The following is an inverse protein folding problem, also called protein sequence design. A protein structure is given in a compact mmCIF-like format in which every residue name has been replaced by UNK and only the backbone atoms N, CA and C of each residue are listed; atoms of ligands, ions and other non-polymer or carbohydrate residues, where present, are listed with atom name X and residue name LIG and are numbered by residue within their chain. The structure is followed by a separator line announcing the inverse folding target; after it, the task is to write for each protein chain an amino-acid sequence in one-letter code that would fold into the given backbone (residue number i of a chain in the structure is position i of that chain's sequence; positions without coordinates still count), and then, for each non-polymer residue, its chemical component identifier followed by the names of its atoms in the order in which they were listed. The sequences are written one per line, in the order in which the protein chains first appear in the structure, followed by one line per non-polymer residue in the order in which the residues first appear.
data_IF_901739215214
#
_entry.id   IF_901739215214
#
_cell.length_a   1.000
_cell.length_b   1.000
_cell.length_c   1.000
_cell.angle_alpha   90.00
_cell.angle_beta   90.00
_cell.angle_gamma   90.00
#
_symmetry.space_group_name_H-M   'P 1'
#
loop_
_entity.id
_entity.type
_entity.pdbx_description
1 polymer ?
#
# COMPACT_ATOMS: atom_id res chain seq x y z
N UNK A 1 13.27 -33.82 21.89
CA UNK A 1 12.57 -32.92 20.35
C UNK A 1 12.55 -31.68 21.07
N UNK A 2 13.45 -30.39 20.57
CA UNK A 2 13.22 -28.85 20.42
C UNK A 2 12.02 -28.58 19.60
N UNK A 3 11.52 -27.39 20.10
CA UNK A 3 10.23 -26.74 18.94
C UNK A 3 11.07 -26.66 17.69
N UNK A 4 12.54 -26.06 17.35
CA UNK A 4 13.20 -25.72 16.20
C UNK A 4 13.46 -27.13 15.28
N UNK A 5 13.85 -28.12 15.94
CA UNK A 5 13.60 -29.57 15.30
C UNK A 5 12.17 -30.08 14.49
N UNK A 6 10.91 -29.69 15.22
CA UNK A 6 9.88 -30.06 14.84
C UNK A 6 9.29 -28.58 13.91
N UNK A 7 9.84 -27.58 13.53
CA UNK A 7 9.46 -26.17 12.59
C UNK A 7 10.66 -27.00 11.17
N UNK A 8 11.86 -27.42 11.50
CA UNK A 8 12.77 -27.94 10.37
C UNK A 8 11.90 -29.09 9.63
N UNK A 9 11.89 -29.98 10.36
CA UNK A 9 11.11 -31.63 10.23
C UNK A 9 9.54 -30.66 9.42
N UNK A 10 8.90 -29.94 10.21
CA UNK A 10 7.37 -29.74 8.93
C UNK A 10 8.17 -28.80 7.90
N UNK A 11 8.91 -27.59 7.70
CA UNK A 11 9.34 -27.36 6.25
C UNK A 11 9.57 -28.61 5.24
N UNK A 12 10.52 -28.98 5.67
CA UNK A 12 11.38 -30.01 5.09
C UNK A 12 10.29 -30.70 3.68
N UNK A 13 9.31 -31.42 4.99
CA UNK A 13 8.21 -31.87 4.37
C UNK A 13 7.24 -31.57 3.45
N UNK A 14 7.04 -30.18 3.99
CA UNK A 14 5.82 -29.01 3.00
C UNK A 14 6.68 -28.98 1.92
N UNK A 15 8.50 -28.62 1.74
CA UNK A 15 9.09 -28.56 0.45
C UNK A 15 9.38 -29.50 -0.52
N UNK A 16 9.29 -30.52 0.02
CA UNK A 16 8.73 -32.28 -0.68
C UNK A 16 7.43 -32.14 -1.15
N UNK A 17 6.49 -31.94 -0.75
CA UNK A 17 5.34 -32.02 -1.01
C UNK A 17 4.62 -31.00 -3.04
N UNK A 18 5.86 -29.98 -2.71
CA UNK A 18 5.65 -28.83 -3.90
C UNK A 18 6.55 -29.27 -5.05
N UNK A 19 5.98 -30.02 -6.11
CA UNK A 19 6.51 -30.00 -7.31
C UNK A 19 7.24 -29.39 -7.93
N UNK A 20 8.70 -29.93 -8.01
CA UNK A 20 9.65 -28.82 -8.95
C UNK A 20 9.79 -27.68 -9.66
N UNK A 21 9.01 -27.83 -10.52
CA UNK A 21 7.93 -26.92 -11.43
C UNK A 21 7.16 -25.96 -10.97
N UNK A 22 6.55 -25.73 -9.97
CA UNK A 22 6.33 -24.69 -8.85
C UNK A 22 6.57 -23.86 -7.64
N UNK A 23 8.37 -24.84 -7.46
CA UNK A 23 9.19 -24.00 -6.75
C UNK A 23 9.70 -22.87 -6.48
N UNK A 24 9.64 -21.57 -6.37
CA UNK A 24 10.30 -20.33 -6.73
C UNK A 24 11.85 -21.10 -6.62
N UNK A 25 12.88 -20.41 -7.76
CA UNK A 25 14.35 -20.80 -8.18
C UNK A 25 14.91 -20.04 -7.00
N UNK A 26 16.00 -21.10 -6.38
CA UNK A 26 16.35 -20.78 -5.49
C UNK A 26 17.03 -19.34 -5.06
N UNK A 27 17.78 -18.75 -6.46
CA UNK A 27 18.35 -17.81 -6.90
C UNK A 27 16.88 -16.72 -6.64
N UNK A 28 15.86 -16.91 -6.93
CA UNK A 28 14.56 -15.86 -6.50
C UNK A 28 14.33 -15.51 -5.35
N UNK A 29 14.88 -16.49 -4.17
CA UNK A 29 14.68 -16.35 -2.90
C UNK A 29 15.90 -15.36 -2.27
N UNK A 30 15.14 -14.82 -0.81
CA UNK A 30 16.33 -13.68 -0.55
C UNK A 30 17.67 -14.89 0.09
N UNK A 31 18.69 -14.57 0.35
CA UNK A 31 19.61 -15.23 0.97
C UNK A 31 19.28 -15.55 2.22
N UNK A 32 19.97 -16.75 2.96
CA UNK A 32 19.90 -16.59 4.66
C UNK A 32 20.47 -15.88 4.94
N UNK A 33 21.16 -15.26 4.93
CA UNK A 33 21.85 -14.16 5.58
C UNK A 33 21.22 -12.62 5.38
N UNK A 34 19.99 -12.69 4.81
CA UNK A 34 19.61 -11.42 4.36
C UNK A 34 18.53 -11.42 5.62
N UNK A 35 18.35 -11.21 6.81
CA UNK A 35 17.81 -10.98 7.84
C UNK A 35 17.04 -10.09 7.98
N UNK A 36 17.38 -8.69 7.20
CA UNK A 36 16.85 -7.30 7.19
C UNK A 36 16.34 -6.84 5.90
N UNK A 37 15.46 -6.33 6.03
CA UNK A 37 15.02 -5.91 4.28
C UNK A 37 14.70 -4.24 5.12
N UNK A 38 15.68 -3.87 6.04
CA UNK A 38 15.73 -2.69 5.95
C UNK A 38 16.75 -1.96 5.17
N UNK A 39 17.88 -2.25 4.47
CA UNK A 39 19.01 -1.98 3.51
C UNK A 39 17.92 -1.82 1.95
N UNK A 40 16.49 -2.48 2.13
CA UNK A 40 15.92 -1.99 1.04
C UNK A 40 14.70 -0.85 1.02
N UNK A 41 15.23 0.36 1.57
CA UNK A 41 15.18 1.51 0.24
C UNK A 41 15.60 1.92 -1.05
N UNK A 42 16.86 1.29 -0.85
CA UNK A 42 18.05 1.88 -2.05
C UNK A 42 17.46 1.36 -3.56
N UNK A 43 17.10 0.11 -3.86
CA UNK A 43 16.46 0.06 -5.13
C UNK A 43 14.49 -0.25 -5.34
N UNK A 44 13.99 -0.07 -4.08
CA UNK A 44 12.56 -0.33 -3.98
C UNK A 44 11.94 1.31 -4.23
N UNK A 45 11.88 1.86 -5.86
CA UNK A 45 11.57 3.00 -5.74
C UNK A 45 12.29 4.13 -7.25
N UNK A 46 13.38 2.95 -7.38
CA UNK A 46 14.19 3.33 -9.00
C UNK A 46 13.23 2.85 -9.74
N UNK A 47 12.13 2.34 -9.88
CA UNK A 47 11.34 1.64 -10.72
C UNK A 47 10.30 2.68 -10.44
N UNK A 48 9.67 3.48 -9.33
CA UNK A 48 8.70 3.89 -9.42
C UNK A 48 8.07 4.79 -10.31
N UNK A 49 6.78 4.76 -10.41
CA UNK A 49 6.01 5.82 -11.34
C UNK A 49 5.78 7.25 -11.07
N UNK A 50 6.46 7.02 -9.58
CA UNK A 50 6.47 8.87 -8.97
C UNK A 50 7.86 9.74 -9.71
N UNK A 51 8.58 9.33 -9.62
CA UNK A 51 9.89 9.49 -10.61
C UNK A 51 9.93 10.38 -12.01
N UNK A 52 8.94 10.01 -12.65
CA UNK A 52 8.71 11.14 -13.90
C UNK A 52 7.96 12.01 -13.61
N UNK A 53 7.59 11.57 -12.69
CA UNK A 53 6.56 13.54 -12.18
C UNK A 53 7.46 14.36 -11.07
N UNK A 54 8.57 13.75 -11.29
CA UNK A 54 9.63 14.80 -10.30
C UNK A 54 10.01 14.37 -8.54
N UNK A 55 8.91 13.44 -8.04
CA UNK A 55 8.74 13.11 -7.08
C UNK A 55 10.01 12.62 -6.38
N UNK A 56 10.16 13.28 -5.26
CA UNK A 56 11.28 12.96 -4.28
C UNK A 56 11.11 12.08 -3.25
N UNK A 57 11.90 10.75 -3.90
CA UNK A 57 11.73 9.72 -2.58
C UNK A 57 12.75 9.55 -1.86
N UNK A 58 12.39 9.76 -0.20
CA UNK A 58 12.75 9.99 0.74
C UNK A 58 13.40 9.30 2.24
N UNK A 59 11.90 8.68 2.31
CA UNK A 59 11.72 7.71 3.25
C UNK A 59 11.08 6.63 2.85
N UNK A 60 10.89 5.36 3.45
CA UNK A 60 10.02 4.34 3.40
C UNK A 60 9.36 3.72 4.87
N UNK A 61 7.94 4.01 5.31
CA UNK A 61 7.25 3.74 6.50
C UNK A 61 6.83 2.54 7.06
N UNK A 62 6.37 2.42 8.02
CA UNK A 62 6.49 1.07 8.45
C UNK A 62 5.07 0.44 8.08
N UNK A 63 4.97 -0.65 8.44
CA UNK A 63 3.40 -0.95 7.77
C UNK A 63 3.27 -2.52 9.01
N UNK A 64 2.81 -3.20 9.48
CA UNK A 64 2.27 -4.63 10.38
C UNK A 64 2.57 -5.74 9.47
N UNK A 65 2.84 -6.41 10.05
CA UNK A 65 3.90 -8.00 10.02
C UNK A 65 2.37 -8.62 8.96
N UNK A 66 2.84 -8.65 7.90
CA UNK A 66 2.33 -9.26 6.43
C UNK A 66 1.32 -8.18 5.92
N UNK A 67 0.95 -7.24 6.64
CA UNK A 67 0.18 -6.04 5.93
C UNK A 67 -1.13 -6.34 5.69
N UNK A 68 -1.51 -7.10 6.36
CA UNK A 68 -2.86 -7.87 6.72
C UNK A 68 -3.82 -7.62 8.44
N UNK A 69 -3.32 -6.21 8.35
CA UNK A 69 -4.38 -5.78 9.69
C UNK A 69 -4.39 -4.47 10.01
N UNK A 70 -5.36 -3.53 10.53
CA UNK A 70 -5.60 -2.30 10.93
C UNK A 70 -5.29 -1.96 11.70
N UNK A 71 -4.06 -2.42 12.16
CA UNK A 71 -3.16 -1.63 13.00
C UNK A 71 -1.51 -1.72 12.50
N UNK A 72 -0.74 -0.59 13.09
CA UNK A 72 0.45 -0.88 12.50
C UNK A 72 1.72 -1.15 13.24
N UNK A 73 1.97 -2.74 13.04
CA UNK A 73 2.54 -3.45 14.64
C UNK A 73 3.19 -4.70 13.75
N UNK A 74 4.87 -4.88 13.76
CA UNK A 74 5.90 -5.93 13.50
C UNK A 74 6.56 -6.18 14.07
N UNK A 75 7.30 -7.34 14.39
CA UNK A 75 8.38 -7.54 15.07
C UNK A 75 9.63 -7.31 14.89
N UNK A 76 9.54 -6.47 13.45
CA UNK A 76 11.10 -6.07 12.99
C UNK A 76 11.17 -4.41 13.38
N UNK A 77 10.33 -3.85 13.58
CA UNK A 77 10.47 -1.84 13.43
C UNK A 77 9.59 -1.63 14.65
N UNK A 78 8.88 -2.47 15.30
CA UNK A 78 7.62 -2.48 16.27
C UNK A 78 6.16 -1.31 15.78
N UNK A 79 6.12 -1.09 16.88
CA UNK A 79 4.52 -0.18 16.83
C UNK A 79 4.38 0.88 16.48
N UNK A 80 3.47 1.46 15.16
CA UNK A 80 4.03 2.93 15.06
C UNK A 80 2.44 3.44 16.02
N UNK A 81 3.05 4.38 16.82
CA UNK A 81 2.19 5.55 17.35
C UNK A 81 1.06 6.69 16.72
N UNK A 82 0.06 6.95 17.02
CA UNK A 82 -1.00 7.69 16.95
C UNK A 82 -0.44 9.23 16.79
N UNK A 83 -0.19 10.15 16.32
CA UNK A 83 0.16 11.34 16.54
C UNK A 83 -0.43 11.96 17.49
N UNK A 84 -1.71 12.04 17.49
CA UNK A 84 -2.71 12.63 17.79
C UNK A 84 -2.66 12.54 19.42
N UNK A 85 -2.91 11.06 20.01
CA UNK A 85 -2.60 10.26 20.98
C UNK A 85 -2.09 9.27 20.97
N UNK A 86 -0.79 8.56 21.98
CA UNK A 86 -0.12 7.81 21.51
C UNK A 86 -0.42 6.34 22.24
N UNK A 87 -1.90 6.65 22.90
CA UNK A 87 -2.98 5.53 23.65
C UNK A 87 -3.57 4.44 22.56
N UNK A 88 -3.26 5.37 21.34
CA UNK A 88 -4.36 4.89 19.98
C UNK A 88 -3.02 4.35 19.14
N UNK A 89 -4.57 3.42 18.24
CA UNK A 89 -3.88 2.77 17.04
C UNK A 89 -3.18 4.13 15.99
N UNK A 90 -2.39 3.90 15.28
CA UNK A 90 -2.06 4.72 14.15
C UNK A 90 -2.93 4.31 12.76
N UNK A 91 -3.64 3.12 12.76
CA UNK A 91 -4.10 2.41 11.85
C UNK A 91 -3.61 1.57 11.12
N UNK A 92 -4.02 1.00 10.08
CA UNK A 92 -3.38 -0.10 9.17
C UNK A 92 -4.03 -0.62 8.13
N UNK A 93 -3.38 -1.01 6.50
CA UNK A 93 -2.08 -1.41 6.96
C UNK A 93 -0.52 -0.21 7.06
N UNK A 94 -1.35 1.38 6.03
CA UNK A 94 -0.10 2.01 5.71
C UNK A 94 -0.11 3.04 6.84
N UNK A 95 -0.18 2.87 8.59
CA UNK A 95 -0.21 3.59 9.59
C UNK A 95 1.11 4.39 9.67
N UNK A 96 2.11 3.61 9.16
CA UNK A 96 3.32 4.69 9.02
C UNK A 96 3.20 5.62 8.32
N UNK A 97 2.48 5.27 7.29
CA UNK A 97 2.87 7.01 6.02
C UNK A 97 1.59 7.91 6.69
N UNK A 98 0.43 7.56 7.36
CA UNK A 98 -0.76 8.54 7.96
C UNK A 98 -0.15 8.78 8.89
N UNK A 99 0.97 8.35 10.03
CA UNK A 99 1.29 9.20 11.01
C UNK A 99 2.23 9.69 10.43
N UNK A 100 3.27 9.30 9.35
CA UNK A 100 4.35 10.52 9.40
C UNK A 100 3.77 11.88 8.26
N UNK A 101 2.63 11.76 7.42
CA UNK A 101 2.14 12.88 7.41
C UNK A 101 1.10 13.53 8.17
N UNK A 102 0.43 13.42 8.59
CA UNK A 102 -0.14 13.49 10.25
C UNK A 102 0.96 14.50 11.30
N UNK A 103 2.21 14.27 11.44
CA UNK A 103 2.93 15.16 11.98
C UNK A 103 3.87 16.18 10.83
N UNK A 104 3.52 16.51 9.86
CA UNK A 104 3.97 16.96 8.85
C UNK A 104 5.60 16.72 8.36
N UNK A 105 5.60 15.05 8.48
CA UNK A 105 6.57 14.77 7.65
C UNK A 105 6.98 14.52 6.39
N UNK A 106 6.13 14.12 6.09
CA UNK A 106 5.85 14.51 4.35
C UNK A 106 4.15 15.13 4.27
N UNK A 107 4.51 15.69 2.93
CA UNK A 107 3.05 16.26 2.49
C UNK A 107 2.25 15.77 1.86
N UNK A 108 2.82 14.37 1.42
CA UNK A 108 1.74 13.30 0.49
C UNK A 108 2.60 12.03 0.22
N UNK A 109 1.88 11.17 0.35
CA UNK A 109 2.44 9.46 0.78
C UNK A 109 1.47 8.42 -0.02
N UNK A 110 2.16 7.31 -0.21
CA UNK A 110 1.15 6.13 -1.04
C UNK A 110 1.02 5.32 -0.20
N UNK A 111 -0.66 4.46 0.12
CA UNK A 111 -0.54 3.26 1.05
C UNK A 111 -1.00 2.42 -0.24
N UNK A 112 -1.48 1.31 0.41
CA UNK A 112 -2.28 0.12 -0.17
C UNK A 112 -3.29 -0.01 0.41
N UNK A 113 -4.61 -0.68 -0.58
CA UNK A 113 -5.96 -0.79 0.21
C UNK A 113 -6.82 -1.87 -0.30
N UNK A 114 -6.76 -3.13 -0.11
CA UNK A 114 -7.20 -4.09 -0.24
C UNK A 114 -8.61 -4.27 0.79
N UNK A 115 -8.81 -4.10 1.64
CA UNK A 115 -9.69 -4.08 2.94
C UNK A 115 -9.68 -2.96 4.33
N UNK A 116 -9.14 -1.69 3.45
CA UNK A 116 -9.49 -0.55 4.36
C UNK A 116 -7.88 0.71 4.53
N UNK A 117 -7.22 -0.79 4.07
CA UNK A 117 -5.27 0.13 4.51
C UNK A 117 -5.23 1.37 3.77
N UNK A 118 -5.76 2.16 3.06
CA UNK A 118 -5.94 3.47 3.17
C UNK A 118 -6.47 4.65 4.04
N UNK A 119 -7.71 4.05 3.84
CA UNK A 119 -8.93 4.72 4.52
C UNK A 119 -9.10 4.76 5.98
N UNK A 120 -8.45 3.47 6.58
CA UNK A 120 -8.54 3.53 7.96
C UNK A 120 -7.47 4.21 8.38
N UNK A 121 -6.51 3.83 8.42
CA UNK A 121 -5.25 4.80 8.78
C UNK A 121 -5.58 6.23 8.62
N UNK A 122 -5.95 6.88 7.62
CA UNK A 122 -6.13 8.32 7.21
C UNK A 122 -7.56 8.60 8.01
N UNK A 123 -8.42 7.84 8.70
CA UNK A 123 -9.19 8.24 9.08
C UNK A 123 -8.88 8.36 10.85
N UNK A 124 -8.42 7.58 11.05
CA UNK A 124 -7.59 7.98 12.32
C UNK A 124 -6.54 8.89 12.63
N UNK A 125 -6.19 9.40 11.67
CA UNK A 125 -4.94 10.41 12.06
C UNK A 125 -5.74 11.51 11.32
N UNK A 126 -6.99 11.57 10.90
CA UNK A 126 -7.17 12.87 10.39
C UNK A 126 -6.93 13.39 8.87
N UNK A 127 -6.37 12.42 8.17
CA UNK A 127 -6.28 13.08 6.85
C UNK A 127 -7.37 12.13 5.69
N UNK A 128 -6.93 12.94 4.77
CA UNK A 128 -7.27 12.83 3.46
C UNK A 128 -6.66 11.67 2.74
N UNK A 129 -7.42 10.11 2.23
CA UNK A 129 -6.71 9.44 1.65
C UNK A 129 -8.18 8.76 0.11
N UNK A 130 -7.35 7.99 -0.95
CA UNK A 130 -8.31 7.49 -1.24
C UNK A 130 -7.87 6.61 -2.03
N UNK A 131 -9.14 5.37 -1.78
CA UNK A 131 -8.89 4.03 -2.53
C UNK A 131 -9.40 4.09 -3.95
N UNK A 132 -8.69 4.30 -5.31
CA UNK A 132 -8.81 4.84 -6.18
C UNK A 132 -9.53 3.11 -6.91
N UNK A 133 -10.60 2.56 -7.44
CA UNK A 133 -11.03 1.97 -8.47
C UNK A 133 -9.81 1.07 -8.80
N UNK A 134 -10.38 -0.17 -8.76
CA UNK A 134 -8.95 -1.35 -9.90
C UNK A 134 -8.56 -0.79 -11.07
N UNK A 135 -7.38 -0.81 -11.32
CA UNK A 135 -6.90 -0.69 -12.50
C UNK A 135 -6.60 0.97 -13.14
N UNK A 136 -6.90 1.77 -11.89
CA UNK A 136 -6.96 3.45 -12.23
C UNK A 136 -5.50 3.40 -11.45
N UNK A 137 -4.56 2.89 -10.57
CA UNK A 137 -3.69 3.53 -10.25
C UNK A 137 -2.31 2.25 -10.74
N UNK A 138 -1.25 2.73 -11.33
CA UNK A 138 -0.28 1.20 -11.32
C UNK A 138 -0.04 0.42 -10.12
N UNK A 139 0.49 -0.78 -10.19
CA UNK A 139 0.38 -1.82 -9.11
C UNK A 139 1.84 -2.70 -9.41
N UNK A 140 1.83 -2.54 -10.67
CA UNK A 140 2.96 -3.34 -11.01
C UNK A 140 4.73 -2.92 -10.41
N UNK A 141 5.05 -3.86 -9.39
CA UNK A 141 6.42 -3.82 -8.85
C UNK A 141 5.81 -4.16 -7.27
N UNK A 142 4.75 -3.51 -6.86
CA UNK A 142 4.41 -3.70 -5.59
C UNK A 142 4.14 -5.02 -4.81
N UNK A 143 4.84 -4.98 -3.79
CA UNK A 143 5.42 -6.28 -3.15
C UNK A 143 3.77 -6.83 -2.43
N UNK A 144 3.04 -7.50 -2.37
CA UNK A 144 2.43 -8.57 -1.55
C UNK A 144 1.98 -9.17 -0.81
N UNK A 145 1.63 -9.78 0.15
CA UNK A 145 1.81 -11.03 0.82
C UNK A 145 0.73 -12.15 0.45
N UNK A 146 0.61 -11.94 -0.71
CA UNK A 146 -0.84 -12.76 -1.30
C UNK A 146 -0.68 -12.57 -2.66
N UNK A 147 0.24 -12.92 -3.84
CA UNK A 147 0.35 -12.86 -4.84
C UNK A 147 0.04 -14.26 -5.37
N UNK A 148 -0.88 -13.51 -6.94
CA UNK A 148 -1.55 -13.94 -7.72
C UNK A 148 -3.10 -14.50 -7.29
N UNK A 149 -3.26 -14.01 -5.70
CA UNK A 149 -5.26 -13.45 -5.55
C UNK A 149 -5.63 -12.77 -6.91
N UNK A 150 -7.05 -12.97 -7.05
CA UNK A 150 -7.57 -12.21 -8.34
C UNK A 150 -9.04 -11.92 -7.90
N UNK A 151 -9.39 -12.20 -6.56
CA UNK A 151 -10.59 -12.39 -6.26
C UNK A 151 -10.66 -10.82 -6.30
N UNK A 152 -10.10 -10.27 -5.19
CA UNK A 152 -10.26 -8.88 -4.24
C UNK A 152 -9.10 -8.32 -4.54
N UNK A 153 -8.99 -7.02 -5.90
CA UNK A 153 -7.62 -6.69 -5.96
C UNK A 153 -6.94 -5.67 -4.80
N UNK A 154 -6.12 -5.48 -4.65
CA UNK A 154 -5.13 -4.46 -4.16
C UNK A 154 -5.36 -3.47 -5.04
N UNK A 155 -5.17 -2.41 -4.54
CA UNK A 155 -5.10 -1.11 -5.18
C UNK A 155 -4.00 -0.13 -4.27
N UNK A 156 -3.10 1.12 -5.24
CA UNK A 156 -2.74 1.82 -4.80
C UNK A 156 -3.24 3.82 -4.85
N UNK A 157 -2.75 4.16 -4.00
CA UNK A 157 -3.33 5.32 -4.00
C UNK A 157 -2.70 6.36 -3.09
N UNK A 158 -2.98 8.21 -2.99
CA UNK A 158 -2.33 9.33 -2.66
C UNK A 158 -3.09 9.47 -0.88
N UNK A 159 -2.67 9.50 -0.05
CA UNK A 159 -2.99 10.14 0.94
C UNK A 159 -2.16 11.41 1.77
N UNK A 160 -2.83 12.55 1.64
CA UNK A 160 -2.58 13.97 1.74
C UNK A 160 -3.31 14.41 3.09
N UNK A 161 -3.31 15.97 3.43
CA UNK A 161 -3.55 16.88 4.12
C UNK A 161 -4.56 17.46 3.58
N UNK A 162 -4.97 17.76 2.31
CA UNK A 162 -5.90 18.11 1.62
C UNK A 162 -6.76 16.67 0.60
N UNK A 163 -7.92 17.08 0.25
CA UNK A 163 -8.43 16.53 -1.09
C UNK A 163 -7.96 17.55 -2.15
N UNK A 164 -7.43 18.33 -2.68
CA UNK A 164 -6.89 18.78 -3.82
C UNK A 164 -5.63 18.06 -4.10
N UNK A 165 -5.06 17.92 -3.09
CA UNK A 165 -3.45 16.92 -3.42
C UNK A 165 -3.52 15.77 -3.71
N UNK A 166 -4.91 15.15 -3.16
CA UNK A 166 -5.09 13.62 -3.86
C UNK A 166 -5.45 13.48 -5.78
N UNK A 167 -5.75 14.68 -5.69
CA UNK A 167 -6.49 14.68 -7.02
C UNK A 167 -5.24 15.36 -8.10
N UNK A 168 -4.37 15.92 -7.49
CA UNK A 168 -3.72 16.47 -8.23
C UNK A 168 -2.31 15.17 -8.30
N UNK A 169 -1.84 13.95 -7.39
CA UNK A 169 -0.89 13.36 -7.62
C UNK A 169 -1.57 12.58 -8.48
N UNK A 170 -3.32 12.08 -8.36
CA UNK A 170 -3.59 11.37 -9.20
C UNK A 170 -3.64 11.67 -10.70
N UNK A 171 -4.01 12.76 -10.60
CA UNK A 171 -4.01 13.76 -11.90
C UNK A 171 -2.02 13.53 -12.84
N UNK A 172 -1.52 13.82 -12.12
CA UNK A 172 -0.05 13.82 -12.40
C UNK A 172 0.68 12.29 -13.09
N UNK A 173 0.24 11.68 -12.06
CA UNK A 173 0.60 10.12 -12.61
C UNK A 173 0.13 9.64 -13.31
N UNK A 174 -1.58 9.79 -13.76
CA UNK A 174 -2.25 9.61 -14.83
C UNK A 174 -1.73 10.40 -16.27
N UNK A 175 -1.34 11.20 -16.26
CA UNK A 175 -1.26 12.52 -17.25
C UNK A 175 0.39 11.25 -17.44
N UNK A 176 0.92 10.63 -17.05
CA UNK A 176 2.36 9.48 -17.65
C UNK A 176 1.98 8.24 -18.38
N UNK A 177 0.80 8.43 -18.65
CA UNK A 177 0.45 6.99 -19.45
C UNK A 177 0.76 5.62 -18.65
N UNK A 178 0.02 5.44 -17.36
CA UNK A 178 0.89 4.18 -16.78
C UNK A 178 0.33 2.83 -17.51
N UNK A 179 -0.69 2.88 -18.34
CA UNK A 179 -1.31 1.95 -18.92
C UNK A 179 -0.09 1.12 -19.99
N UNK A 180 1.08 2.21 -20.24
CA UNK A 180 1.72 1.45 -21.41
C UNK A 180 3.01 0.22 -20.51
N UNK A 181 2.68 0.55 -18.93
CA UNK A 181 3.98 -0.04 -18.56
C UNK A 181 3.00 -1.22 -17.39
N UNK A 182 2.26 -0.65 -16.59
CA UNK A 182 1.31 -1.62 -16.25
C UNK A 182 0.19 -2.16 -17.02
N UNK A 183 0.10 -3.61 -17.74
CA UNK A 183 -1.08 -3.68 -18.05
C UNK A 183 -1.99 -4.12 -17.28
N UNK A 184 -2.07 -3.91 -15.66
CA UNK A 184 -3.69 -3.93 -15.23
C UNK A 184 -3.94 -2.68 -15.30
N UNK A 185 -3.71 -1.76 -15.49
CA UNK A 185 -3.89 -0.05 -15.40
C UNK A 185 -4.80 0.30 -16.80
N UNK A 186 -6.16 0.24 -16.51
CA UNK A 186 -6.89 0.45 -17.42
C UNK A 186 -6.77 2.07 -18.68
N UNK A 187 -6.59 2.31 -19.24
CA UNK A 187 -6.06 3.35 -20.42
C UNK A 187 -7.23 4.25 -19.88
N UNK A 188 -7.56 5.16 -19.06
CA UNK A 188 -8.50 6.25 -18.52
C UNK A 188 -7.80 7.49 -18.37
N UNK A 189 -7.47 8.30 -19.47
CA UNK A 189 -6.80 9.60 -18.89
C UNK A 189 -7.52 10.07 -17.66
N UNK A 190 -6.48 11.41 -17.07
CA UNK A 190 -7.18 12.76 -16.16
C UNK A 190 -8.39 12.93 -17.06
N UNK A 191 -9.59 12.90 -16.45
CA UNK A 191 -10.92 14.04 -16.71
C UNK A 191 -11.09 15.47 -16.08
N UNK A 192 -10.48 16.66 -16.53
CA UNK A 192 -10.84 17.43 -16.12
C UNK A 192 -12.12 18.33 -15.96
N UNK A 193 -12.81 17.64 -16.93
CA UNK A 193 -14.75 17.88 -16.72
C UNK A 193 -14.90 17.67 -15.94
N UNK A 194 -14.89 15.94 -16.00
CA UNK A 194 -15.80 15.31 -14.59
C UNK A 194 -15.51 15.66 -12.67
N UNK A 195 -13.91 15.87 -12.96
CA UNK A 195 -13.40 16.39 -11.50
C UNK A 195 -14.05 17.71 -11.30
N UNK A 196 -14.43 18.57 -12.57
CA UNK A 196 -14.91 19.77 -12.11
C UNK A 196 -16.31 19.88 -12.40
N UNK A 197 -17.08 19.14 -12.57
CA UNK A 197 -18.46 18.12 -12.59
C UNK A 197 -18.78 17.65 -11.35
N UNK A 198 -17.78 17.32 -10.56
CA UNK A 198 -17.71 16.64 -9.48
C UNK A 198 -18.02 17.96 -8.26
N UNK A 199 -17.36 18.88 -8.45
CA UNK A 199 -17.20 20.49 -7.48
C UNK A 199 -18.41 20.64 -7.74
N UNK A 200 -19.37 21.18 -8.82
CA UNK A 200 -20.69 21.98 -8.55
C UNK A 200 -21.77 21.59 -8.96
N UNK A 201 -21.88 19.78 -9.67
CA UNK A 201 -23.03 19.51 -9.69
C UNK A 201 -23.74 18.88 -9.15
N UNK A 202 -25.33 18.80 -8.84
CA UNK A 202 -26.07 18.60 -7.65
C UNK A 202 -25.83 16.72 -8.05
N UNK A 203 -25.61 16.07 -6.80
CA UNK A 203 -25.58 14.89 -6.26
C UNK A 203 -26.44 13.83 -5.90
N UNK A 204 -26.73 12.93 -5.97
CA UNK A 204 -28.05 11.93 -5.38
C UNK A 204 -26.72 10.64 -4.59
N UNK A 205 -27.09 10.94 -2.68
CA UNK A 205 -26.22 10.65 -2.30
C UNK A 205 -27.51 9.60 -1.48
N UNK A 206 -27.02 7.82 -1.48
CA UNK A 206 -27.39 6.41 -0.92
C UNK A 206 -26.74 6.65 0.55
N UNK A 207 -27.49 6.39 1.42
CA UNK A 207 -26.98 6.31 2.99
C UNK A 207 -27.12 5.35 3.45
N UNK A 208 -26.63 4.09 3.98
CA UNK A 208 -26.86 3.15 4.78
C UNK A 208 -26.47 3.64 6.28
N UNK A 209 -27.34 2.75 7.08
CA UNK A 209 -27.30 3.05 8.83
C UNK A 209 -27.14 1.71 9.26
N UNK A 210 -26.34 1.60 10.29
CA UNK A 210 -26.47 0.43 11.24
C UNK A 210 -27.95 0.35 11.45
N UNK A 211 -28.53 0.67 11.67
CA UNK A 211 -29.72 0.56 12.66
C UNK A 211 -30.90 0.52 11.78
N UNK A 212 -31.17 0.11 11.02
CA UNK A 212 -32.29 0.06 9.80
C UNK A 212 -32.43 -1.51 9.88
#
# INVERSE_FOLDING_TARGET
MGWEELVAKKRKALAELIPEKWRIPADKLPVDSQHSVISYPETSGKESCFLPIGAVLYVKTNVPQSVMVCETINNIVGRTLNPYNRLLSCGGSSGGETALIALHGSPIGVGTDIGGSIRTPAAFNGLWGIRPSHGRMPFAGVRSSMDGQETVHSVCGPIAHRAEDLAYFMKAILEQEPWDYDPKVIEIPWREEKYNEGKTGKKIFGVTTVNG
#
